data_IF_611662102436
#
_entry.id   IF_611662102436
#
_cell.length_a   1.000
_cell.length_b   1.000
_cell.length_c   1.000
_cell.angle_alpha   90.00
_cell.angle_beta   90.00
_cell.angle_gamma   90.00
#
_symmetry.space_group_name_H-M   'P 1'
#
loop_
_entity.id
_entity.type
_entity.pdbx_description
1 polymer ?
#
# COMPACT_ATOMS: atom_id res chain seq x y z
N UNK A 1 -12.21 8.32 -22.02
CA UNK A 1 -10.93 8.87 -22.28
C UNK A 1 -10.37 9.26 -20.66
N UNK A 2 -8.70 9.14 -20.76
CA UNK A 2 -8.36 9.19 -19.41
C UNK A 2 -8.28 11.20 -19.38
N UNK A 3 -8.43 11.19 -17.84
CA UNK A 3 -8.43 12.10 -17.19
C UNK A 3 -6.96 12.61 -16.63
N UNK A 4 -7.33 14.11 -16.32
CA UNK A 4 -5.57 14.68 -15.94
C UNK A 4 -5.67 14.00 -14.04
N UNK A 5 -6.09 13.51 -14.16
CA UNK A 5 -5.84 12.67 -12.62
C UNK A 5 -5.44 11.31 -13.07
N UNK A 6 -5.78 10.67 -14.00
CA UNK A 6 -5.55 9.28 -14.44
C UNK A 6 -3.99 9.76 -14.58
N UNK A 7 -3.57 10.72 -15.40
CA UNK A 7 -1.99 11.13 -16.13
C UNK A 7 -1.54 10.99 -14.87
N UNK A 8 -1.87 11.58 -13.96
CA UNK A 8 -0.67 11.79 -12.36
C UNK A 8 -0.56 10.36 -12.06
N UNK A 9 -1.45 10.14 -11.84
CA UNK A 9 -1.75 8.45 -11.20
C UNK A 9 -0.29 7.38 -12.23
N UNK A 10 -0.80 7.89 -13.09
CA UNK A 10 -0.08 7.16 -14.43
C UNK A 10 1.65 7.17 -14.24
N UNK A 11 2.40 8.43 -13.88
CA UNK A 11 3.22 8.98 -13.93
C UNK A 11 4.21 8.57 -12.42
N UNK A 12 3.20 8.45 -11.26
CA UNK A 12 3.66 8.00 -9.97
C UNK A 12 4.52 6.51 -10.28
N UNK A 13 3.54 5.60 -11.04
CA UNK A 13 3.12 4.30 -11.48
C UNK A 13 4.20 3.97 -12.34
N UNK A 14 4.47 4.77 -12.96
CA UNK A 14 6.44 4.59 -14.20
C UNK A 14 7.41 5.10 -13.09
N UNK A 15 7.29 5.90 -12.45
CA UNK A 15 8.38 6.50 -11.11
C UNK A 15 8.77 4.85 -10.09
N UNK A 16 7.81 4.00 -10.51
CA UNK A 16 7.63 2.54 -9.45
C UNK A 16 8.50 2.06 -10.58
N UNK A 17 7.51 1.54 -11.67
CA UNK A 17 7.85 0.52 -12.53
C UNK A 17 9.48 0.37 -13.52
N UNK A 18 9.82 2.14 -13.37
CA UNK A 18 11.12 2.09 -13.99
C UNK A 18 12.30 2.43 -12.67
N UNK A 19 12.21 2.32 -11.35
CA UNK A 19 12.90 2.51 -10.65
C UNK A 19 12.70 1.87 -9.77
N UNK A 20 12.49 2.73 -8.19
CA UNK A 20 12.33 2.23 -7.26
C UNK A 20 11.23 2.65 -6.06
N UNK A 21 11.01 2.58 -4.75
CA UNK A 21 10.22 3.36 -3.87
C UNK A 21 10.27 4.76 -3.34
N UNK A 22 11.87 4.92 -3.64
CA UNK A 22 12.50 6.05 -3.14
C UNK A 22 12.17 7.16 -4.50
N UNK A 23 11.91 6.52 -6.09
CA UNK A 23 11.54 7.48 -6.96
C UNK A 23 10.37 7.70 -6.86
N UNK A 24 9.34 6.92 -6.59
CA UNK A 24 7.34 6.56 -6.94
C UNK A 24 7.41 7.98 -5.73
N UNK A 25 8.37 7.61 -4.54
CA UNK A 25 8.07 8.91 -3.30
C UNK A 25 7.72 10.24 -3.73
N UNK A 26 9.07 10.24 -3.99
CA UNK A 26 9.24 11.73 -5.04
C UNK A 26 8.16 12.47 -5.93
N UNK A 27 7.79 11.39 -6.94
CA UNK A 27 6.84 11.37 -8.00
C UNK A 27 5.49 11.65 -7.11
N UNK A 28 5.28 10.91 -6.54
CA UNK A 28 4.17 11.19 -5.39
C UNK A 28 4.06 12.14 -4.72
N UNK A 29 4.82 12.63 -3.94
CA UNK A 29 4.88 14.01 -3.69
C UNK A 29 4.70 15.28 -4.22
N UNK A 30 5.06 15.67 -5.76
CA UNK A 30 5.15 16.24 -6.74
C UNK A 30 3.48 15.91 -7.27
N UNK A 31 3.20 15.17 -7.28
CA UNK A 31 1.96 14.93 -7.82
C UNK A 31 0.40 15.46 -6.62
N UNK A 32 0.91 14.82 -5.32
CA UNK A 32 -0.01 15.18 -4.29
C UNK A 32 0.05 16.62 -3.83
N UNK A 33 1.13 17.96 -4.08
CA UNK A 33 1.40 19.27 -3.87
C UNK A 33 0.57 19.69 -5.30
N UNK A 34 -0.09 19.28 -6.17
CA UNK A 34 -0.75 19.59 -6.98
C UNK A 34 -2.24 19.31 -7.21
N UNK A 35 -2.75 18.71 -6.36
CA UNK A 35 -4.31 17.79 -6.34
C UNK A 35 -4.76 18.53 -4.88
N UNK A 36 -6.03 18.99 -5.51
CA UNK A 36 -6.83 19.68 -4.61
C UNK A 36 -7.57 18.80 -4.17
N UNK A 37 -9.04 18.92 -2.71
CA UNK A 37 -9.08 18.39 -2.20
C UNK A 37 -10.45 17.41 -2.60
N UNK A 38 -10.79 17.74 -3.57
CA UNK A 38 -11.59 17.07 -4.64
C UNK A 38 -11.46 15.75 -5.79
N UNK A 39 -9.85 16.12 -6.08
CA UNK A 39 -9.00 14.90 -6.65
C UNK A 39 -8.62 14.15 -5.57
N UNK A 40 -8.36 14.28 -4.52
CA UNK A 40 -8.15 13.10 -3.48
C UNK A 40 -9.32 12.53 -3.01
N UNK A 41 -10.97 12.93 -2.76
CA UNK A 41 -11.79 12.53 -3.22
C UNK A 41 -12.30 11.38 -3.98
N UNK A 42 -11.49 11.62 -5.34
CA UNK A 42 -11.58 10.97 -6.20
C UNK A 42 -10.69 9.39 -6.44
N UNK A 43 -9.91 9.66 -5.95
CA UNK A 43 -8.72 8.88 -5.82
C UNK A 43 -9.03 7.68 -5.67
N UNK A 44 -9.72 6.80 -4.26
CA UNK A 44 -10.22 5.54 -4.04
C UNK A 44 -11.28 4.57 -5.38
N UNK A 45 -11.94 5.61 -5.87
CA UNK A 45 -12.41 4.92 -7.18
C UNK A 45 -11.44 4.70 -8.53
N UNK A 46 -9.97 5.53 -8.88
CA UNK A 46 -9.31 5.27 -9.67
C UNK A 46 -8.54 3.96 -9.71
N UNK A 47 -9.09 3.10 -8.73
CA UNK A 47 -8.05 2.20 -8.28
C UNK A 47 -7.50 0.93 -9.40
N UNK A 48 -8.34 0.95 -10.00
CA UNK A 48 -8.13 0.45 -11.46
C UNK A 48 -7.51 0.79 -12.56
N UNK A 49 -6.68 0.71 -13.46
CA UNK A 49 -5.68 1.28 -14.11
C UNK A 49 -6.72 1.82 -15.48
N UNK A 50 -6.72 3.18 -15.59
CA UNK A 50 -7.58 3.87 -17.07
C UNK A 50 -6.66 4.01 -18.33
N UNK A 51 -5.53 3.66 -17.70
CA UNK A 51 -4.37 3.52 -19.09
C UNK A 51 -3.73 2.83 -19.16
N UNK A 52 -3.29 1.96 -19.95
CA UNK A 52 -2.39 1.14 -20.19
C UNK A 52 -0.92 1.42 -19.89
N UNK A 53 0.03 0.71 -19.63
CA UNK A 53 1.54 0.98 -19.26
C UNK A 53 2.50 1.27 -20.71
N UNK A 54 1.91 0.09 -22.36
CA UNK A 54 2.33 0.95 -23.41
C UNK A 54 2.12 2.28 -23.36
N UNK A 55 0.26 2.88 -22.91
CA UNK A 55 -0.36 4.81 -23.25
C UNK A 55 0.38 5.40 -21.73
N UNK A 56 0.84 5.08 -21.41
CA UNK A 56 2.17 5.66 -20.22
C UNK A 56 3.38 5.79 -20.66
N UNK A 57 4.28 5.04 -22.22
CA UNK A 57 5.21 5.08 -21.86
C UNK A 57 5.86 4.21 -21.76
N UNK A 58 6.04 3.22 -21.18
CA UNK A 58 6.68 2.10 -20.41
C UNK A 58 5.90 0.69 -21.02
N UNK A 59 6.04 0.22 -22.26
CA UNK A 59 5.46 -0.71 -22.89
C UNK A 59 6.16 -2.26 -23.13
N UNK A 60 6.87 -2.15 -21.88
CA UNK A 60 8.07 -3.60 -21.45
C UNK A 60 7.30 -3.63 -19.98
N UNK A 61 6.68 -3.29 -19.45
CA UNK A 61 5.85 -3.14 -17.68
C UNK A 61 4.37 -4.02 -18.51
N UNK A 62 4.32 -5.63 -18.59
CA UNK A 62 3.56 -6.49 -18.90
C UNK A 62 2.32 -6.21 -18.02
N UNK A 63 0.76 -5.93 -17.96
CA UNK A 63 -0.18 -5.65 -17.55
C UNK A 63 -0.44 -6.35 -16.37
N UNK A 64 -0.24 -7.40 -16.42
CA UNK A 64 0.45 -8.22 -14.95
C UNK A 64 1.19 -7.44 -13.64
N UNK A 65 1.69 -6.28 -13.82
CA UNK A 65 3.09 -5.59 -12.92
C UNK A 65 1.71 -4.50 -12.68
N UNK A 66 1.34 -3.84 -14.07
CA UNK A 66 0.58 -2.25 -14.35
C UNK A 66 -0.07 -1.91 -12.76
N UNK A 67 -0.75 -3.07 -12.39
CA UNK A 67 -2.03 -3.00 -11.86
C UNK A 67 -1.79 -2.81 -10.80
N UNK A 68 -0.86 -3.25 -10.22
CA UNK A 68 0.22 -3.27 -8.84
C UNK A 68 0.68 -1.43 -8.81
N UNK A 69 1.62 -1.75 -9.59
CA UNK A 69 2.08 0.18 -9.27
C UNK A 69 1.43 1.10 -9.69
N UNK A 70 -0.45 1.01 -10.42
CA UNK A 70 -1.14 1.91 -10.27
C UNK A 70 -1.50 1.84 -9.09
N UNK A 71 -1.95 0.69 -8.10
CA UNK A 71 -2.55 0.79 -7.29
C UNK A 71 -1.76 1.31 -6.25
N UNK A 72 0.06 1.05 -5.91
CA UNK A 72 0.30 1.64 -5.36
C UNK A 72 0.71 2.99 -5.20
N UNK A 73 0.89 3.41 -6.17
CA UNK A 73 0.96 4.54 -6.89
C UNK A 73 -0.18 5.62 -6.48
N UNK A 74 -1.47 5.20 -5.83
CA UNK A 74 -2.67 5.45 -5.67
C UNK A 74 -2.68 5.72 -4.46
N UNK A 75 -2.34 4.76 -3.05
CA UNK A 75 -2.06 4.96 -2.02
C UNK A 75 -0.75 5.97 -1.25
N UNK A 76 0.42 5.56 -2.19
CA UNK A 76 1.09 6.42 -1.96
C UNK A 76 0.91 8.27 -2.17
N UNK A 77 0.21 8.48 -3.53
CA UNK A 77 -0.34 10.02 -3.14
C UNK A 77 -1.31 10.01 -2.14
N UNK A 78 -1.92 9.80 -2.04
CA UNK A 78 -2.88 9.35 -0.45
C UNK A 78 -1.82 10.04 0.60
N UNK A 79 -0.58 8.76 0.89
CA UNK A 79 0.24 8.80 2.32
C UNK A 79 0.85 10.40 2.20
N UNK A 80 0.76 10.97 0.76
CA UNK A 80 1.70 12.06 1.13
C UNK A 80 0.91 13.19 1.10
N UNK A 81 -0.16 13.10 1.38
CA UNK A 81 -1.51 14.69 1.57
C UNK A 81 -1.61 14.33 3.24
N UNK A 82 -1.04 13.23 3.95
CA UNK A 82 -1.12 12.88 5.38
C UNK A 82 -1.87 12.42 5.98
N UNK A 83 -2.96 13.51 6.88
CA UNK A 83 -4.20 14.06 7.53
C UNK A 83 -5.04 13.88 5.95
N UNK A 84 -5.02 14.53 4.64
CA UNK A 84 -5.71 14.86 3.88
C UNK A 84 -6.51 13.43 3.42
N UNK A 85 -5.41 12.94 3.29
CA UNK A 85 -5.64 11.41 2.57
C UNK A 85 -5.80 10.42 3.04
N UNK A 86 -5.45 10.37 4.62
CA UNK A 86 -6.44 9.51 5.51
C UNK A 86 -7.53 8.75 4.93
N UNK A 87 -8.40 9.70 5.13
CA UNK A 87 -10.19 8.52 4.27
C UNK A 87 -10.03 8.18 3.55
N UNK A 88 -9.39 8.52 2.34
CA UNK A 88 -8.92 7.66 1.22
C UNK A 88 -8.25 6.63 1.80
N UNK A 89 -7.42 6.50 2.39
CA UNK A 89 -6.41 5.13 2.65
C UNK A 89 -7.74 4.18 2.86
N UNK A 90 -7.99 4.63 4.07
CA UNK A 90 -9.13 3.68 4.51
C UNK A 90 -10.23 3.50 3.84
N UNK A 91 -10.90 3.92 3.44
CA UNK A 91 -11.23 3.50 2.08
C UNK A 91 -11.13 2.42 1.17
N UNK A 92 -9.56 2.60 0.68
CA UNK A 92 -9.06 1.25 0.00
C UNK A 92 -8.95 0.24 0.44
N UNK A 93 -8.60 0.29 2.10
CA UNK A 93 -7.87 -0.72 2.63
C UNK A 93 -9.40 -1.47 2.74
N UNK A 94 -10.77 -0.77 3.07
CA UNK A 94 -11.91 -1.17 3.50
C UNK A 94 -12.79 -2.21 2.16
N UNK A 95 -12.40 -1.84 0.89
CA UNK A 95 -12.76 -2.42 -0.39
C UNK A 95 -12.07 -3.89 -0.12
N UNK A 96 -13.03 -4.60 0.07
CA UNK A 96 -13.18 -6.15 -0.09
C UNK A 96 -12.29 -6.75 -1.38
N UNK A 97 -12.94 -5.74 -2.85
CA UNK A 97 -12.66 -6.31 -4.03
C UNK A 97 -11.17 -5.71 -4.37
N UNK A 98 -10.66 -5.11 -3.60
CA UNK A 98 -9.15 -5.01 -4.14
C UNK A 98 -8.30 -5.96 -3.67
N UNK A 99 -7.54 -6.41 -4.74
CA UNK A 99 -6.46 -7.60 -4.33
C UNK A 99 -4.71 -7.30 -3.63
N UNK A 100 -5.28 -5.76 -3.40
CA UNK A 100 -3.93 -5.38 -3.01
C UNK A 100 -3.88 -4.67 -1.66
N UNK A 101 -4.19 -5.52 -0.66
CA UNK A 101 -4.32 -4.81 0.64
C UNK A 101 -2.86 -4.36 1.20
N UNK A 102 -2.11 -4.91 0.81
CA UNK A 102 -1.02 -4.95 1.21
C UNK A 102 -0.31 -3.01 1.65
N UNK A 103 -0.77 -2.32 0.65
CA UNK A 103 -0.47 -1.28 0.23
C UNK A 103 -1.20 -0.11 0.94
N UNK A 104 -2.21 0.07 0.93
CA UNK A 104 -3.16 1.34 2.09
C UNK A 104 -2.73 0.78 3.68
N UNK A 105 -2.37 -0.58 3.74
CA UNK A 105 -1.98 -0.96 5.49
C UNK A 105 -0.66 -0.35 5.67
N UNK A 106 0.39 -0.53 4.60
CA UNK A 106 1.51 -0.16 4.82
C UNK A 106 2.11 1.63 5.04
N UNK A 107 0.59 2.05 4.21
CA UNK A 107 0.91 3.61 4.06
C UNK A 107 0.50 4.17 4.83
N UNK A 108 -0.69 3.39 5.84
CA UNK A 108 -1.11 3.76 7.43
C UNK A 108 -0.70 3.54 8.58
N UNK A 109 0.22 2.59 8.18
CA UNK A 109 1.18 2.32 9.34
C UNK A 109 2.49 3.66 9.26
N UNK A 110 2.69 3.94 8.04
CA UNK A 110 3.44 4.79 7.91
C UNK A 110 3.35 6.21 8.11
N UNK A 111 1.50 7.14 8.07
CA UNK A 111 1.55 7.81 8.42
C UNK A 111 1.25 8.00 9.67
N UNK A 112 0.25 6.58 10.43
CA UNK A 112 0.84 6.70 12.23
C UNK A 112 2.05 6.68 12.88
N UNK A 113 2.90 6.12 12.04
CA UNK A 113 4.62 6.28 12.55
C UNK A 113 4.83 7.86 12.06
N UNK A 114 4.69 9.26 11.75
CA UNK A 114 4.40 10.13 11.71
C UNK A 114 3.48 11.58 12.51
N UNK A 115 2.96 10.25 12.97
CA UNK A 115 1.82 10.90 14.86
C UNK A 115 0.21 11.15 13.67
N UNK A 116 0.01 10.94 12.74
CA UNK A 116 -1.44 10.78 12.14
C UNK A 116 -2.08 9.77 12.80
N UNK A 117 -3.04 10.21 13.14
CA UNK A 117 -3.85 10.22 13.64
C UNK A 117 -3.50 7.85 14.63
N UNK A 118 -2.34 7.73 15.22
CA UNK A 118 -1.96 6.56 15.60
C UNK A 118 -2.75 5.51 15.99
N UNK A 119 -3.91 5.99 16.77
CA UNK A 119 -4.56 4.99 17.90
C UNK A 119 -5.71 4.46 16.79
N UNK A 120 -6.35 5.26 15.89
CA UNK A 120 -7.05 5.06 14.96
C UNK A 120 -6.99 4.04 13.85
N UNK A 121 -5.92 4.83 13.63
CA UNK A 121 -5.08 3.65 12.59
C UNK A 121 -4.78 2.72 13.07
N UNK A 122 -4.26 2.12 14.23
CA UNK A 122 -3.57 1.12 14.47
C UNK A 122 -4.77 -0.03 14.84
N UNK A 123 -6.05 0.74 15.20
CA UNK A 123 -7.49 -0.09 15.68
C UNK A 123 -7.94 -0.15 14.23
N UNK A 124 -8.07 0.08 13.18
CA UNK A 124 -8.41 -0.24 11.27
C UNK A 124 -7.60 -1.13 11.07
N UNK A 125 -6.05 -0.98 11.45
CA UNK A 125 -5.22 -1.97 10.72
C UNK A 125 -5.54 -2.85 11.41
N UNK A 126 -5.73 -3.24 12.80
CA UNK A 126 -5.72 -4.58 13.45
C UNK A 126 -7.31 -5.19 13.01
N UNK A 127 -7.93 -4.03 13.02
CA UNK A 127 -9.50 -5.07 12.30
C UNK A 127 -9.24 -5.49 11.47
N UNK A 128 -9.12 -4.65 10.21
CA UNK A 128 -8.72 -5.14 8.49
C UNK A 128 -7.69 -6.73 8.90
N UNK A 129 -7.11 -6.81 9.61
CA UNK A 129 -5.98 -8.22 9.35
C UNK A 129 -6.85 -9.15 9.93
N UNK A 130 -7.37 -9.18 10.94
CA UNK A 130 -8.83 -9.91 11.87
C UNK A 130 -9.46 -10.42 10.47
N UNK A 131 -9.95 -9.95 9.69
CA UNK A 131 -11.01 -10.03 8.34
C UNK A 131 -10.36 -10.54 7.55
N UNK A 132 -8.93 -10.71 7.38
CA UNK A 132 -8.43 -11.08 5.66
C UNK A 132 -7.80 -12.42 6.45
N UNK A 133 -8.01 -13.13 4.91
CA UNK A 133 -7.90 -14.66 4.61
C UNK A 133 -5.91 -14.49 4.53
N UNK A 134 -5.82 -15.91 5.27
CA UNK A 134 -3.70 -15.93 5.72
C UNK A 134 -2.99 -15.57 4.31
N UNK A 135 -3.45 -16.04 3.11
CA UNK A 135 -2.58 -15.47 2.20
C UNK A 135 -2.55 -13.89 1.83
N UNK A 136 -3.91 -13.11 2.41
CA UNK A 136 -3.64 -11.80 2.00
C UNK A 136 -2.99 -11.06 2.99
N UNK A 137 -2.99 -11.63 4.59
CA UNK A 137 -1.77 -11.42 5.70
C UNK A 137 -0.26 -11.34 5.18
N UNK A 138 -0.42 -12.94 4.72
CA UNK A 138 0.98 -12.85 4.24
C UNK A 138 1.53 -11.81 3.43
N UNK A 139 0.89 -11.48 2.28
CA UNK A 139 1.07 -10.30 1.23
C UNK A 139 1.25 -8.89 2.43
N UNK A 140 0.75 -8.54 3.33
CA UNK A 140 0.81 -7.39 3.66
C UNK A 140 2.32 -7.64 4.74
N UNK A 141 2.17 -8.58 5.37
CA UNK A 141 3.68 -8.62 6.23
C UNK A 141 5.09 -9.37 5.03
N UNK A 142 4.83 -9.06 3.85
CA UNK A 142 6.10 -9.34 2.91
C UNK A 142 5.71 -7.75 2.42
N UNK A 143 5.27 -7.08 2.45
CA UNK A 143 5.37 -5.90 1.67
C UNK A 143 6.08 -4.84 2.86
N UNK A 144 5.53 -4.66 4.15
CA UNK A 144 6.16 -4.23 5.63
C UNK A 144 7.59 -4.71 5.66
N UNK A 145 7.90 -6.04 5.60
CA UNK A 145 9.58 -6.60 5.54
C UNK A 145 10.32 -5.95 4.38
N UNK A 146 9.68 -5.92 3.57
CA UNK A 146 10.30 -5.06 2.53
C UNK A 146 10.34 -4.01 1.99
N UNK A 147 9.39 -2.93 3.22
CA UNK A 147 10.04 -1.69 3.35
C UNK A 147 10.61 -1.69 3.98
N UNK A 148 10.94 -2.48 5.02
CA UNK A 148 12.14 -1.87 6.49
C UNK A 148 13.63 -1.60 6.82
N UNK A 149 14.12 -1.58 4.90
CA UNK A 149 15.43 -1.13 4.28
C UNK A 149 14.97 0.52 4.15
N UNK A 150 14.03 1.00 4.01
CA UNK A 150 13.42 2.32 3.39
C UNK A 150 13.23 2.91 4.70
N UNK A 151 11.56 2.08 5.38
CA UNK A 151 11.36 2.77 6.78
C UNK A 151 10.90 1.78 7.68
N UNK A 152 11.71 1.39 8.89
CA UNK A 152 11.73 0.21 9.96
C UNK A 152 10.71 0.61 10.40
N UNK A 153 9.99 1.75 10.48
CA UNK A 153 8.92 2.11 12.15
C UNK A 153 7.62 1.48 11.80
N UNK A 154 7.16 1.27 10.07
CA UNK A 154 6.13 0.49 10.19
C UNK A 154 5.62 -1.28 10.84
N UNK A 155 6.92 -1.73 10.70
CA UNK A 155 7.61 -2.71 11.17
C UNK A 155 7.46 -2.63 13.06
N UNK A 156 7.69 -1.86 13.16
CA UNK A 156 7.84 -1.23 14.91
C UNK A 156 6.06 -1.41 15.56
N UNK A 157 5.22 -0.69 14.29
CA UNK A 157 3.72 -0.57 14.48
C UNK A 157 3.00 -1.95 14.48
N UNK A 158 3.67 -2.08 13.56
CA UNK A 158 3.37 -3.82 13.74
C UNK A 158 3.26 -4.78 14.80
N UNK A 159 4.34 -5.35 15.15
CA UNK A 159 4.73 -6.04 16.37
C UNK A 159 4.02 -6.02 17.35
N UNK A 160 3.41 -4.77 18.25
CA UNK A 160 2.16 -4.88 19.41
C UNK A 160 0.72 -5.71 18.59
N UNK A 161 0.55 -5.94 17.60
CA UNK A 161 -0.13 -6.53 16.71
C UNK A 161 -0.06 -7.72 16.86
N UNK A 162 0.97 -8.70 17.28
CA UNK A 162 1.61 -10.05 16.57
C UNK A 162 0.21 -11.14 17.37
N UNK A 163 0.11 -11.01 18.15
CA UNK A 163 -1.08 -11.83 18.91
C UNK A 163 -2.64 -11.85 17.95
N UNK A 164 -2.95 -10.96 16.64
CA UNK A 164 -3.83 -10.83 16.42
C UNK A 164 -4.04 -12.76 15.57
N UNK A 165 -5.21 -13.14 15.84
CA UNK A 165 -5.63 -14.58 15.03
C UNK A 165 -6.30 -14.56 13.93
N UNK A 166 -5.57 -15.52 12.68
CA UNK A 166 -5.53 -15.14 11.65
C UNK A 166 -6.75 -15.78 10.88
N UNK A 167 -7.80 -15.59 10.30
CA UNK A 167 -8.89 -16.30 9.43
C UNK A 167 -8.29 -17.25 8.31
N UNK A 168 -8.77 -18.44 9.18
CA UNK A 168 -8.59 -19.76 7.56
C UNK A 168 -6.74 -20.39 7.69
N UNK A 169 -6.28 -19.91 9.10
CA UNK A 169 -4.99 -20.60 9.51
C UNK A 169 -4.75 -21.35 10.39
N UNK A 170 -4.67 -22.56 10.85
CA UNK A 170 -5.01 -23.78 12.15
C UNK A 170 -3.78 -23.10 13.43
N UNK A 171 -4.90 -22.12 13.80
CA UNK A 171 -3.96 -21.32 14.84
C UNK A 171 -2.77 -20.67 14.32
N UNK A 172 -2.91 -20.08 13.42
CA UNK A 172 -1.99 -18.66 12.64
C UNK A 172 -2.32 -17.64 13.48
N UNK A 173 -1.16 -16.84 13.97
CA UNK A 173 -1.26 -15.30 14.24
C UNK A 173 -0.36 -14.80 13.28
N UNK A 174 -0.39 -13.23 13.68
CA UNK A 174 0.47 -12.48 12.68
C UNK A 174 2.09 -12.31 13.28
N UNK A 175 2.30 -12.44 14.50
CA UNK A 175 3.71 -13.22 14.59
C UNK A 175 3.95 -14.54 14.05
N UNK A 176 3.17 -15.56 13.96
CA UNK A 176 4.00 -17.15 12.93
C UNK A 176 4.12 -16.42 11.48
N UNK A 177 3.09 -15.39 10.88
CA UNK A 177 3.86 -15.34 9.27
C UNK A 177 4.65 -14.50 9.14
N UNK A 178 4.86 -13.50 10.51
CA UNK A 178 6.02 -12.65 10.34
C UNK A 178 7.62 -13.41 10.65
N UNK A 179 7.37 -14.60 11.77
CA UNK A 179 8.20 -15.60 11.56
C UNK A 179 8.86 -16.59 10.01
N UNK A 180 7.72 -17.10 9.53
CA UNK A 180 7.88 -18.19 8.60
C UNK A 180 8.60 -17.12 7.31
N UNK A 181 8.52 -15.89 7.51
CA UNK A 181 8.83 -15.40 6.31
C UNK A 181 10.70 -15.20 6.39
N UNK A 182 10.88 -14.82 7.75
CA UNK A 182 12.03 -14.60 8.32
C UNK A 182 13.19 -15.58 8.26
N UNK A 183 12.31 -16.85 8.12
CA UNK A 183 12.97 -18.80 7.90
C UNK A 183 13.11 -19.00 6.53
N UNK A 184 12.33 -18.17 5.59
CA UNK A 184 12.58 -18.87 4.32
C UNK A 184 13.55 -17.89 3.70
N UNK A 185 13.88 -16.66 4.05
CA UNK A 185 14.90 -15.90 3.37
C UNK A 185 16.30 -16.82 3.89
N UNK A 186 16.55 -17.01 4.85
CA UNK A 186 17.59 -17.60 5.64
C UNK A 186 18.06 -18.81 4.85
N UNK A 187 17.20 -20.03 4.27
CA UNK A 187 16.95 -20.98 3.11
C UNK A 187 17.44 -20.77 2.20
N UNK A 188 18.00 -19.56 1.66
CA UNK A 188 17.68 -18.61 0.08
C UNK A 188 19.12 -18.05 0.40
N UNK A 189 19.47 -18.02 1.34
CA UNK A 189 21.09 -17.43 1.46
C UNK A 189 22.24 -18.32 1.93
#
# INVERSE_FOLDING_TARGET
MATKLDQAIARVAVALGTGNWSTMTVAAAEVAAGLSAKDLQKLPDKWYPAISAAKAGVPDLKDVGWDHFWFEAITEILAQKKQEGLPGLLELMDRQECTYHQFPVVRLLRLAADGCEPEMVLARVRSRLETLRLPWVRFVVQEIEAWQPVDPRPLQLLLPLANIAIPGGEGDTLATCMKSMTTDRRSLS
#
